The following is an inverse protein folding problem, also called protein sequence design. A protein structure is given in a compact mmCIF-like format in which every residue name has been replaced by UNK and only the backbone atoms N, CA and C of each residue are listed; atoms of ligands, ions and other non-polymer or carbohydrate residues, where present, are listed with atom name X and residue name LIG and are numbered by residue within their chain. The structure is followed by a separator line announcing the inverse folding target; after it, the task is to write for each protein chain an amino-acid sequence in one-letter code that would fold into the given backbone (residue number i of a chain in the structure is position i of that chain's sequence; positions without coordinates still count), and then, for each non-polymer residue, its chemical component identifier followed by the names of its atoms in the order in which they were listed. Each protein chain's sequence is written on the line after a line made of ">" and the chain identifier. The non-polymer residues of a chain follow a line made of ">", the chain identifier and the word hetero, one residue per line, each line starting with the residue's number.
data_IF_363208481675
#
_entry.id   IF_363208481675
#
_cell.length_a   1.000
_cell.length_b   1.000
_cell.length_c   1.000
_cell.angle_alpha   90.00
_cell.angle_beta   90.00
_cell.angle_gamma   90.00
#
_symmetry.space_group_name_H-M   'P 1'
#
loop_
_entity.id
_entity.type
_entity.pdbx_description
1 polymer ?
#
# COMPACT_ATOMS: atom_id res chain seq x y z
N UNK A 1 2.20 17.33 -28.26
CA UNK A 1 1.38 18.56 -27.85
C UNK A 1 2.02 20.03 -27.56
N UNK A 2 3.48 19.76 -27.55
CA UNK A 2 4.13 21.32 -27.90
C UNK A 2 4.84 21.98 -29.32
N UNK A 3 4.50 21.36 -30.12
CA UNK A 3 5.02 21.35 -31.41
C UNK A 3 3.85 22.83 -32.01
N UNK A 4 4.97 23.76 -32.24
CA UNK A 4 4.34 24.96 -32.97
C UNK A 4 3.05 25.05 -33.91
N UNK A 5 2.62 25.74 -33.32
CA UNK A 5 1.50 25.84 -34.68
C UNK A 5 1.72 26.71 -35.89
N UNK A 6 2.34 27.84 -36.18
CA UNK A 6 2.95 28.52 -36.83
C UNK A 6 4.25 28.04 -37.50
N UNK A 7 4.07 28.61 -38.69
CA UNK A 7 5.74 27.90 -39.98
C UNK A 7 6.74 29.15 -38.96
N UNK A 8 7.64 28.84 -39.81
CA UNK A 8 9.20 30.01 -39.53
C UNK A 8 9.09 31.22 -39.86
N UNK A 9 8.18 31.01 -41.00
CA UNK A 9 8.05 32.78 -41.29
C UNK A 9 6.73 33.27 -40.25
N UNK A 10 6.27 32.53 -39.40
CA UNK A 10 5.73 33.51 -38.50
C UNK A 10 4.11 33.30 -38.78
N UNK A 11 3.02 32.63 -39.98
CA UNK A 11 2.23 32.72 -40.39
C UNK A 11 1.38 31.08 -40.06
N UNK A 12 -0.02 31.31 -39.33
CA UNK A 12 -0.56 30.11 -39.19
C UNK A 12 -0.17 28.60 -40.59
N UNK A 13 0.39 27.92 -39.78
CA UNK A 13 0.49 26.49 -40.89
C UNK A 13 -0.66 25.83 -41.73
N UNK A 14 -0.23 25.61 -43.30
CA UNK A 14 -1.38 25.56 -44.20
C UNK A 14 -1.38 23.79 -44.00
N UNK A 15 -0.14 23.06 -43.73
CA UNK A 15 -0.29 21.67 -43.63
C UNK A 15 -1.07 20.88 -42.96
N UNK A 16 -1.83 21.66 -41.69
CA UNK A 16 -2.75 20.77 -40.83
C UNK A 16 -3.82 21.88 -40.39
N UNK A 17 -4.73 20.98 -39.82
CA UNK A 17 -6.16 21.74 -39.29
C UNK A 17 -5.95 21.98 -38.06
N UNK A 18 -5.52 23.85 -38.00
CA UNK A 18 -5.25 23.90 -36.46
C UNK A 18 -6.64 24.38 -35.35
N UNK A 19 -7.66 24.46 -36.10
CA UNK A 19 -8.98 24.34 -35.38
C UNK A 19 -8.88 23.01 -34.76
N UNK A 20 -9.14 22.02 -35.52
CA UNK A 20 -8.88 20.67 -34.94
C UNK A 20 -7.70 20.50 -33.64
N UNK A 21 -6.80 20.60 -34.31
CA UNK A 21 -5.34 20.65 -33.29
C UNK A 21 -5.37 21.22 -32.49
N UNK A 22 -6.45 22.32 -32.36
CA UNK A 22 -6.86 23.26 -30.84
C UNK A 22 -7.18 22.62 -30.00
N UNK A 23 -8.38 22.24 -30.18
CA UNK A 23 -9.83 21.58 -29.63
C UNK A 23 -9.52 20.15 -29.14
N UNK A 24 -8.34 19.14 -30.26
CA UNK A 24 -8.24 17.77 -29.61
C UNK A 24 -7.02 18.58 -28.33
N UNK A 25 -5.96 19.33 -28.56
CA UNK A 25 -4.70 19.55 -27.60
C UNK A 25 -5.45 20.24 -26.09
N UNK A 26 -6.52 20.78 -26.38
CA UNK A 26 -7.35 21.26 -24.96
C UNK A 26 -7.98 19.99 -24.84
N UNK A 27 -8.75 18.97 -25.46
CA UNK A 27 -9.38 17.76 -24.81
C UNK A 27 -8.49 17.12 -23.39
N UNK A 28 -7.23 16.71 -24.51
CA UNK A 28 -6.21 16.20 -24.26
C UNK A 28 -5.80 16.50 -22.98
N UNK A 29 -5.21 17.73 -22.74
CA UNK A 29 -4.84 18.47 -21.43
C UNK A 29 -6.05 18.29 -20.09
N UNK A 30 -7.00 18.88 -20.72
CA UNK A 30 -7.91 18.72 -19.41
C UNK A 30 -8.02 17.12 -19.52
N UNK A 31 -8.27 16.29 -20.05
CA UNK A 31 -8.60 14.45 -19.77
C UNK A 31 -7.06 13.99 -18.81
N UNK A 32 -5.91 14.84 -19.19
CA UNK A 32 -4.56 14.66 -18.07
C UNK A 32 -5.12 15.47 -16.81
N UNK A 33 -5.18 16.44 -16.62
CA UNK A 33 -5.34 17.28 -15.69
C UNK A 33 -6.47 16.04 -14.82
N UNK A 34 -7.60 15.70 -15.56
CA UNK A 34 -8.76 15.02 -14.39
C UNK A 34 -8.34 13.45 -13.95
N UNK A 35 -7.58 13.22 -14.59
CA UNK A 35 -6.87 11.86 -14.53
C UNK A 35 -5.86 11.72 -13.63
N UNK A 36 -5.34 13.24 -13.42
CA UNK A 36 -4.27 13.38 -12.34
C UNK A 36 -4.71 13.46 -10.97
N UNK A 37 -5.87 14.33 -11.04
CA UNK A 37 -6.90 14.49 -9.89
C UNK A 37 -7.26 13.38 -9.66
N UNK A 38 -8.13 12.03 -9.96
CA UNK A 38 -8.47 11.09 -9.76
C UNK A 38 -7.49 10.51 -9.60
N UNK A 39 -6.27 10.11 -9.80
CA UNK A 39 -5.34 9.31 -9.20
C UNK A 39 -4.88 9.68 -7.88
N UNK A 40 -4.68 11.06 -7.65
CA UNK A 40 -4.02 11.59 -6.24
C UNK A 40 -5.48 11.44 -5.30
N UNK A 41 -6.28 11.41 -5.19
CA UNK A 41 -7.60 10.59 -4.40
C UNK A 41 -7.66 9.07 -4.22
N UNK A 42 -7.45 8.58 -5.73
CA UNK A 42 -7.17 7.10 -5.50
C UNK A 42 -5.72 6.83 -4.08
N UNK A 43 -4.86 7.48 -4.59
CA UNK A 43 -3.42 7.21 -3.63
C UNK A 43 -4.05 7.95 -2.26
N UNK A 44 -4.40 8.86 -1.81
CA UNK A 44 -4.70 9.24 -0.82
C UNK A 44 -5.52 8.06 0.21
N UNK A 45 -6.84 7.47 -0.48
CA UNK A 45 -7.36 6.74 -0.18
C UNK A 45 -7.33 4.97 0.29
N UNK A 46 -5.91 4.86 -0.22
CA UNK A 46 -5.48 3.61 -0.31
C UNK A 46 -4.76 4.31 1.10
N UNK A 47 -4.23 4.79 1.42
CA UNK A 47 -3.30 5.24 2.65
C UNK A 47 -4.02 5.40 3.62
N UNK A 48 -5.18 5.84 3.80
CA UNK A 48 -6.44 5.88 4.34
C UNK A 48 -6.78 4.42 4.98
N UNK A 49 -6.60 3.93 3.99
CA UNK A 49 -7.60 2.30 4.13
C UNK A 49 -6.52 1.44 4.92
N UNK A 50 -5.01 1.90 4.74
CA UNK A 50 -3.72 1.05 5.09
C UNK A 50 -3.55 1.48 6.67
N UNK A 51 -3.56 2.82 6.65
CA UNK A 51 -3.67 3.59 7.94
C UNK A 51 -5.05 3.21 9.32
N UNK A 52 -5.76 2.79 8.44
CA UNK A 52 -6.85 2.07 9.33
C UNK A 52 -6.65 1.06 10.09
N UNK A 53 -6.31 -0.12 9.09
CA UNK A 53 -5.64 -1.50 8.81
C UNK A 53 -4.96 -1.67 9.96
N UNK A 54 -3.67 -0.84 9.97
CA UNK A 54 -2.81 -1.07 10.68
C UNK A 54 -3.25 -0.69 12.67
N UNK A 55 -3.94 0.35 12.62
CA UNK A 55 -4.73 0.55 14.07
C UNK A 55 -5.54 -0.66 13.82
N UNK A 56 -6.42 -0.60 13.64
CA UNK A 56 -7.36 -2.04 13.59
C UNK A 56 -6.40 -3.26 14.23
N UNK A 57 -5.57 -3.74 13.25
CA UNK A 57 -4.67 -4.66 13.97
C UNK A 57 -3.62 -4.47 15.39
N UNK A 58 -3.33 -3.37 15.14
CA UNK A 58 -2.72 -2.48 16.85
C UNK A 58 -3.35 -3.11 18.10
N UNK A 59 -5.04 -2.90 17.39
CA UNK A 59 -5.96 -2.86 18.65
C UNK A 59 -5.76 -3.89 18.63
N UNK A 60 -6.13 -5.09 17.84
CA UNK A 60 -6.82 -6.61 18.37
C UNK A 60 -5.82 -7.10 19.14
N UNK A 61 -4.49 -6.67 18.43
CA UNK A 61 -2.95 -7.80 19.17
C UNK A 61 -3.15 -7.32 20.54
N UNK A 62 -3.70 -5.46 20.92
CA UNK A 62 -3.53 -5.67 22.14
C UNK A 62 -4.47 -5.87 23.54
N UNK A 63 -5.75 -6.03 22.40
CA UNK A 63 -6.83 -7.36 23.44
C UNK A 63 -6.76 -8.56 23.55
N UNK A 64 -5.90 -9.14 22.41
CA UNK A 64 -5.40 -10.50 22.53
C UNK A 64 -4.32 -10.64 23.65
N UNK A 65 -3.17 -9.66 23.82
CA UNK A 65 -2.36 -9.66 24.87
C UNK A 65 -3.30 -9.34 26.00
N UNK A 66 -3.92 -8.40 26.29
CA UNK A 66 -4.95 -8.73 27.70
C UNK A 66 -5.60 -10.06 27.87
N UNK A 67 -6.23 -10.21 26.80
CA UNK A 67 -6.94 -11.60 27.39
C UNK A 67 -6.09 -12.72 27.80
N UNK A 68 -4.82 -13.06 27.13
CA UNK A 68 -3.87 -13.66 27.22
C UNK A 68 -3.35 -13.61 28.93
N UNK A 69 -2.69 -12.18 29.16
CA UNK A 69 -2.80 -11.90 30.58
C UNK A 69 -3.52 -11.97 31.32
N UNK A 70 -4.93 -11.93 31.47
CA UNK A 70 -5.92 -12.45 32.33
C UNK A 70 -6.23 -14.33 32.30
N UNK A 71 -5.78 -14.57 30.93
CA UNK A 71 -5.67 -16.41 31.68
C UNK A 71 -5.04 -16.58 32.53
N UNK A 72 -5.33 -17.11 33.88
CA UNK A 72 -4.51 -17.58 34.84
C UNK A 72 -3.01 -18.20 34.41
N UNK A 73 -2.34 -18.33 35.23
CA UNK A 73 -1.18 -19.09 34.45
C UNK A 73 -1.25 -20.56 34.66
N UNK A 74 -1.33 -21.12 33.11
CA UNK A 74 -1.68 -22.18 32.98
C UNK A 74 -1.32 -23.40 33.74
N UNK A 75 -1.42 -24.19 34.66
CA UNK A 75 -1.13 -25.23 35.40
C UNK A 75 -0.16 -26.18 34.78
N UNK A 76 1.43 -26.89 34.97
CA UNK A 76 1.54 -27.32 34.29
C UNK A 76 1.07 -28.62 34.24
N UNK A 77 0.59 -29.40 33.26
CA UNK A 77 -0.24 -30.91 33.02
C UNK A 77 0.78 -32.03 33.02
N UNK A 78 1.97 -31.78 32.02
CA UNK A 78 2.94 -32.65 31.63
C UNK A 78 4.51 -32.16 31.95
N UNK A 79 4.93 -33.09 32.02
CA UNK A 79 6.77 -32.86 32.41
C UNK A 79 7.02 -33.76 31.14
N UNK A 80 8.56 -33.57 30.52
CA UNK A 80 9.17 -34.03 29.68
C UNK A 80 9.89 -35.15 30.10
N UNK A 81 9.68 -36.45 29.91
CA UNK A 81 10.70 -37.16 30.56
C UNK A 81 12.10 -37.09 29.90
N UNK A 82 12.16 -37.19 28.87
CA UNK A 82 13.47 -37.35 28.01
C UNK A 82 14.01 -36.40 26.77
N UNK A 83 14.66 -35.82 26.82
CA UNK A 83 15.25 -34.73 25.54
C UNK A 83 16.02 -35.12 24.59
N UNK A 84 15.91 -35.93 23.33
CA UNK A 84 17.50 -36.04 22.64
C UNK A 84 17.85 -34.98 22.46
N UNK A 85 19.77 -35.14 22.34
CA UNK A 85 21.06 -34.44 22.01
C UNK A 85 20.80 -33.67 20.40
N UNK A 86 20.84 -32.62 20.39
CA UNK A 86 20.72 -31.94 19.25
C UNK A 86 18.91 -31.85 18.44
N UNK A 87 18.19 -32.62 19.06
CA UNK A 87 16.80 -32.33 18.33
C UNK A 87 15.95 -31.05 18.84
N UNK A 88 15.39 -30.07 18.18
CA UNK A 88 14.96 -29.14 17.82
C UNK A 88 14.35 -28.97 19.55
N UNK A 89 13.70 -29.18 20.22
CA UNK A 89 13.77 -29.75 21.56
C UNK A 89 14.63 -28.53 22.42
N UNK A 90 15.61 -29.48 22.16
CA UNK A 90 17.18 -29.07 22.87
C UNK A 90 17.89 -27.60 22.55
N UNK A 91 17.37 -27.68 21.54
CA UNK A 91 17.93 -26.10 20.77
C UNK A 91 16.94 -25.28 21.18
N UNK A 92 15.89 -25.61 21.87
CA UNK A 92 15.06 -24.27 21.75
C UNK A 92 14.98 -24.44 23.48
N UNK A 93 16.25 -24.69 24.02
CA UNK A 93 16.43 -24.66 25.49
C UNK A 93 15.37 -25.27 26.97
N UNK A 94 14.71 -26.43 25.70
CA UNK A 94 13.33 -27.03 27.03
C UNK A 94 14.37 -28.75 28.06
N UNK A 95 14.17 -28.25 28.80
CA UNK A 95 15.31 -29.35 29.71
C UNK A 95 13.99 -30.30 29.93
N UNK A 96 14.45 -31.13 30.29
CA UNK A 96 13.95 -32.52 30.85
C UNK A 96 13.24 -32.15 32.73
N UNK A 97 12.24 -32.68 32.85
CA UNK A 97 11.85 -32.68 34.30
C UNK A 97 12.24 -33.35 35.42
#
# INVERSE_FOLDING_TARGET
>A
MNEPLVGCEGYPRADVDLCQVRTARRNIVCLRNDHKVVMKQVEEAQHQLHARDKEKQARDLAEARREAMSLSPAQAFAIANSISPGSPASIAGLQGG
#
